data_IF_856264156974
#
_entry.id   IF_856264156974
#
_cell.length_a   1.000
_cell.length_b   1.000
_cell.length_c   1.000
_cell.angle_alpha   90.00
_cell.angle_beta   90.00
_cell.angle_gamma   90.00
#
_symmetry.space_group_name_H-M   'P 1'
#
loop_
_entity.id
_entity.type
_entity.pdbx_description
1 polymer ?
#
# COMPACT_ATOMS: atom_id res chain seq x y z
N UNK A 1 -22.97 -20.85 0.12
CA UNK A 1 -22.22 -19.88 -1.22
C UNK A 1 -21.90 -18.88 -0.08
N UNK A 2 -20.86 -18.89 0.30
CA UNK A 2 -20.62 -17.40 0.67
C UNK A 2 -19.08 -16.88 0.24
N UNK A 3 -19.44 -16.06 -0.46
CA UNK A 3 -18.40 -15.20 -1.17
C UNK A 3 -18.09 -13.89 -0.38
N UNK A 4 -16.12 -13.91 0.57
CA UNK A 4 -15.81 -12.79 0.81
C UNK A 4 -14.29 -13.19 0.59
N UNK A 5 -13.84 -12.57 -0.12
CA UNK A 5 -12.43 -12.70 -0.84
C UNK A 5 -11.65 -11.38 0.39
N UNK A 6 -11.33 -11.80 1.57
CA UNK A 6 -10.42 -11.13 2.21
C UNK A 6 -9.04 -12.09 2.76
N UNK A 7 -8.61 -11.66 1.30
CA UNK A 7 -6.91 -11.83 1.31
C UNK A 7 -6.19 -10.21 2.05
N UNK A 8 -6.42 -10.73 3.36
CA UNK A 8 -5.39 -9.52 4.11
C UNK A 8 -3.81 -10.59 4.51
N UNK A 9 -3.11 -9.74 4.00
CA UNK A 9 -1.69 -10.80 4.39
C UNK A 9 -1.81 -10.77 5.99
N UNK A 10 -2.01 -12.08 6.36
CA UNK A 10 -1.69 -12.13 7.75
C UNK A 10 -0.51 -12.08 8.63
N UNK A 11 -0.81 -10.72 9.52
CA UNK A 11 0.65 -10.64 10.54
C UNK A 11 1.69 -9.32 10.03
N UNK A 12 2.27 -8.60 10.49
CA UNK A 12 3.09 -7.22 10.07
C UNK A 12 4.54 -7.96 10.36
N UNK A 13 4.49 -8.93 8.90
CA UNK A 13 5.64 -9.72 8.37
C UNK A 13 5.31 -9.30 6.99
N UNK A 14 6.78 -9.28 6.41
CA UNK A 14 7.23 -8.62 5.25
C UNK A 14 5.81 -9.35 4.19
N UNK A 15 4.93 -9.08 3.36
CA UNK A 15 3.91 -9.40 2.69
C UNK A 15 3.31 -8.69 1.81
N UNK A 16 2.07 -9.20 0.95
CA UNK A 16 0.93 -8.48 -0.19
C UNK A 16 -0.05 -7.74 0.87
N UNK A 17 0.06 -6.35 0.22
CA UNK A 17 -1.66 -6.41 1.14
C UNK A 17 -2.33 -5.47 0.03
N UNK A 18 -3.51 -6.23 -0.42
CA UNK A 18 -4.68 -5.19 -1.53
C UNK A 18 -5.85 -5.16 -0.67
N UNK A 19 -6.05 -3.45 -1.30
CA UNK A 19 -6.84 -2.92 -0.70
C UNK A 19 -7.47 -1.87 -2.02
N UNK A 20 -8.52 -1.55 -2.20
CA UNK A 20 -8.99 -0.16 -2.98
C UNK A 20 -8.74 1.15 -2.57
N UNK A 21 -8.42 1.92 -3.16
CA UNK A 21 -8.00 2.77 -3.03
C UNK A 21 -8.99 4.31 -3.78
N UNK A 22 -9.67 5.13 -3.32
CA UNK A 22 -9.80 6.34 -4.36
C UNK A 22 -8.88 7.30 -4.83
N UNK A 23 -8.27 7.05 -6.10
CA UNK A 23 -7.39 8.04 -6.88
C UNK A 23 -8.32 8.15 -8.33
N UNK A 24 -7.88 9.70 -8.44
CA UNK A 24 -8.43 10.38 -9.51
C UNK A 24 -10.12 10.30 -9.45
N UNK A 25 -10.93 10.39 -8.19
CA UNK A 25 -12.47 10.03 -8.25
C UNK A 25 -12.68 8.83 -8.96
N UNK A 26 -11.61 8.09 -8.73
CA UNK A 26 -11.95 6.70 -9.26
C UNK A 26 -11.52 5.34 -8.60
N UNK A 27 -12.43 4.48 -8.10
CA UNK A 27 -11.81 3.22 -7.15
C UNK A 27 -10.75 2.37 -7.95
N UNK A 28 -9.69 2.45 -7.09
CA UNK A 28 -8.84 1.70 -8.35
C UNK A 28 -7.97 0.40 -7.38
N UNK A 29 -7.92 -0.86 -7.39
CA UNK A 29 -7.11 -1.91 -6.62
C UNK A 29 -5.65 -1.68 -7.00
N UNK A 30 -5.37 -1.63 -5.19
CA UNK A 30 -3.84 -1.18 -5.11
C UNK A 30 -3.50 -2.07 -4.45
N UNK A 31 -2.80 -2.99 -5.22
CA UNK A 31 -1.37 -4.02 -4.36
C UNK A 31 -0.65 -3.22 -3.64
N UNK A 32 0.35 -3.77 -2.92
CA UNK A 32 1.35 -3.10 -2.10
C UNK A 32 1.59 -4.62 -1.29
N UNK A 33 3.13 -4.29 -1.87
CA UNK A 33 3.65 -5.33 -1.73
C UNK A 33 5.17 -5.05 -0.70
N UNK A 34 5.10 -5.31 0.38
CA UNK A 34 6.21 -4.82 1.70
C UNK A 34 7.33 -5.75 1.36
N UNK A 35 8.78 -5.04 1.22
CA UNK A 35 9.50 -6.04 0.88
C UNK A 35 11.03 -5.12 2.30
N UNK A 36 10.71 -5.53 3.15
CA UNK A 36 11.77 -4.78 4.52
C UNK A 36 11.09 -3.13 5.14
N UNK A 37 12.21 -2.66 4.59
CA UNK A 37 12.01 -0.71 4.00
C UNK A 37 11.23 -0.51 3.30
N UNK A 38 10.61 -1.37 1.78
CA UNK A 38 10.69 -0.72 0.45
C UNK A 38 8.88 -1.21 0.35
N UNK A 39 8.11 -0.31 0.07
CA UNK A 39 6.39 -0.82 0.12
C UNK A 39 6.59 -0.85 -1.72
N UNK A 40 6.19 -1.93 -2.55
CA UNK A 40 6.54 -1.83 -3.73
C UNK A 40 4.70 -1.77 -3.85
N UNK A 41 4.09 -0.73 -4.54
CA UNK A 41 2.86 -0.07 -4.75
C UNK A 41 2.67 -0.72 -6.16
N UNK A 42 1.98 -1.27 -6.95
CA UNK A 42 1.18 -1.73 -8.14
C UNK A 42 -0.42 -1.49 -8.26
N UNK A 43 -0.59 -0.92 -8.95
CA UNK A 43 -2.18 -0.21 -10.00
C UNK A 43 -2.63 -0.94 -10.94
N UNK A 44 -3.30 -1.01 -10.93
CA UNK A 44 -3.93 -1.33 -12.45
C UNK A 44 -3.36 -0.49 -13.90
N UNK A 45 -3.02 0.83 -13.30
CA UNK A 45 -2.82 1.65 -14.77
C UNK A 45 -1.15 2.23 -14.37
N UNK A 46 -0.85 2.03 -13.00
CA UNK A 46 0.16 2.80 -12.31
C UNK A 46 0.55 1.57 -11.47
N UNK A 47 2.55 2.25 -11.51
CA UNK A 47 3.30 1.05 -10.25
C UNK A 47 3.91 2.19 -9.34
N UNK A 48 4.65 2.32 -8.46
CA UNK A 48 4.86 3.09 -7.64
C UNK A 48 5.94 2.56 -6.52
N UNK A 49 6.94 3.07 -6.16
CA UNK A 49 7.78 2.65 -5.37
C UNK A 49 7.62 3.17 -4.15
N UNK A 50 7.76 2.73 -3.00
CA UNK A 50 7.65 3.91 -1.87
C UNK A 50 9.43 3.05 -0.95
N UNK A 51 9.72 3.99 0.32
CA UNK A 51 10.76 3.52 0.84
C UNK A 51 10.13 4.33 2.44
N UNK A 52 10.36 2.94 3.52
CA UNK A 52 9.86 3.31 5.03
C UNK A 52 11.32 3.83 5.27
N UNK A 53 10.99 4.67 6.25
CA UNK A 53 12.78 5.41 6.67
C UNK A 53 12.44 5.33 7.62
N UNK A 54 13.35 5.08 8.77
CA UNK A 54 13.37 4.48 10.25
C UNK A 54 12.95 5.16 11.19
N UNK A 55 12.37 6.35 10.93
CA UNK A 55 11.96 7.18 11.49
C UNK A 55 10.19 7.01 11.72
N UNK A 56 10.02 6.20 10.92
CA UNK A 56 8.46 5.86 10.36
C UNK A 56 7.91 6.51 9.53
N UNK A 57 8.80 7.44 8.73
CA UNK A 57 7.80 8.38 7.24
C UNK A 57 7.72 7.51 6.31
N UNK A 58 7.16 7.58 5.10
CA UNK A 58 7.06 6.98 4.23
C UNK A 58 7.18 7.58 3.01
N UNK A 59 8.46 7.32 2.02
CA UNK A 59 8.86 8.74 0.88
C UNK A 59 8.33 7.74 -0.14
N UNK A 60 8.11 8.48 -1.52
CA UNK A 60 7.81 8.09 -2.75
C UNK A 60 9.73 7.87 -3.08
N UNK A 61 10.08 6.69 -3.37
CA UNK A 61 11.25 6.90 -4.07
C UNK A 61 11.75 6.17 -5.61
N UNK A 62 10.73 5.84 -6.27
CA UNK A 62 10.18 5.74 -7.56
C UNK A 62 8.93 5.58 -8.08
N UNK A 63 8.85 5.05 -9.48
CA UNK A 63 7.34 4.98 -10.24
C UNK A 63 6.78 6.18 -10.78
N UNK A 64 5.59 5.88 -10.40
CA UNK A 64 4.65 7.02 -11.01
C UNK A 64 3.89 7.79 -9.43
N UNK A 65 4.17 9.42 -9.52
CA UNK A 65 3.98 10.00 -9.07
C UNK A 65 2.49 9.75 -7.81
N UNK A 66 2.95 9.80 -6.63
CA UNK A 66 1.40 9.42 -5.78
C UNK A 66 1.18 11.03 -5.06
N UNK A 67 0.13 11.32 -5.08
CA UNK A 67 -0.74 12.22 -4.21
C UNK A 67 -0.20 12.11 -2.53
N UNK A 68 0.36 12.58 -1.62
CA UNK A 68 0.81 12.60 -0.57
C UNK A 68 0.00 12.04 0.51
N UNK A 69 -1.75 12.33 0.49
CA UNK A 69 -2.89 11.65 0.71
C UNK A 69 -2.95 10.49 0.48
N UNK A 70 -2.52 9.87 -0.53
CA UNK A 70 -2.08 8.58 -1.19
C UNK A 70 -1.30 7.58 -0.36
N UNK A 71 -0.17 8.42 -0.21
CA UNK A 71 0.53 7.77 0.20
C UNK A 71 1.11 7.82 2.07
N UNK A 72 0.02 8.28 2.68
CA UNK A 72 -0.55 8.41 3.78
C UNK A 72 -1.04 7.46 4.19
N UNK A 73 -2.41 7.47 2.89
CA UNK A 73 -3.62 6.21 3.43
C UNK A 73 -2.46 4.67 3.36
N UNK A 74 -1.91 4.86 2.14
CA UNK A 74 -0.89 3.28 2.10
C UNK A 74 -0.35 3.21 2.82
N UNK A 75 -0.04 3.75 3.89
CA UNK A 75 1.22 3.91 4.97
C UNK A 75 -0.19 3.30 6.40
N UNK A 76 -1.07 4.52 6.65
CA UNK A 76 -1.72 3.36 7.68
C UNK A 76 -1.78 1.95 7.54
N UNK A 77 -2.67 1.89 5.92
CA UNK A 77 -3.12 0.33 5.78
C UNK A 77 -2.36 -0.99 5.69
N UNK A 78 -0.82 -0.27 5.38
CA UNK A 78 0.53 -1.22 5.38
C UNK A 78 1.23 -1.25 6.86
N UNK A 79 1.46 -0.37 7.76
CA UNK A 79 2.24 -0.26 8.98
C UNK A 79 1.20 0.28 10.26
N UNK A 80 -0.20 0.58 9.82
CA UNK A 80 -1.21 0.82 11.11
C UNK A 80 -1.73 -0.26 11.96
N UNK A 81 -1.66 -1.56 11.62
CA UNK A 81 -2.51 -2.77 12.21
C UNK A 81 -1.44 -2.94 12.96
N UNK A 82 -0.74 -1.93 14.42
CA UNK A 82 -0.32 -2.52 15.44
C UNK A 82 -1.31 -1.52 16.40
N UNK A 83 -2.12 -2.77 17.12
CA UNK A 83 -3.27 -2.43 18.24
C UNK A 83 -2.38 -2.89 19.55
#
# INVERSE_FOLDING_TARGET
METTQNTAPVNGSDGEYTFTINYAGRELECRVEKNDDILDVHMENLDAKLQIEPDGTVHQIGGNALPESNIEFIKKEVLGHEV
#
